data_IF_069434291407
#
_entry.id   IF_069434291407
#
_cell.length_a   1.000
_cell.length_b   1.000
_cell.length_c   1.000
_cell.angle_alpha   90.00
_cell.angle_beta   90.00
_cell.angle_gamma   90.00
#
_symmetry.space_group_name_H-M   'P 1'
#
loop_
_entity.id
_entity.type
_entity.pdbx_description
1 polymer ?
#
# COMPACT_ATOMS: atom_id res chain seq x y z
N UNK A 1 -32.32 34.78 6.09
CA UNK A 1 -31.65 35.11 7.05
C UNK A 1 -30.14 33.87 7.37
N UNK A 2 -29.21 34.33 6.71
CA UNK A 2 -28.14 32.74 6.61
C UNK A 2 -27.62 33.02 8.56
N UNK A 3 -28.12 31.98 8.48
CA UNK A 3 -27.82 31.92 10.21
C UNK A 3 -25.88 31.97 10.46
N UNK A 4 -25.24 32.95 10.36
CA UNK A 4 -24.00 33.02 10.38
C UNK A 4 -23.54 31.96 11.77
N UNK A 5 -22.48 31.03 11.27
CA UNK A 5 -22.07 30.10 12.53
C UNK A 5 -20.77 30.53 13.25
N UNK A 6 -20.85 30.86 14.70
CA UNK A 6 -19.79 31.12 15.48
C UNK A 6 -18.46 30.00 15.35
N UNK A 7 -17.53 30.08 15.27
CA UNK A 7 -16.40 29.71 15.04
C UNK A 7 -15.11 30.33 16.66
N UNK A 8 -15.68 30.89 17.61
CA UNK A 8 -15.07 31.75 18.42
C UNK A 8 -14.24 30.43 19.22
N UNK A 9 -15.23 29.11 19.06
CA UNK A 9 -14.77 28.32 20.02
C UNK A 9 -13.52 26.88 19.39
N UNK A 10 -13.28 27.53 18.13
CA UNK A 10 -12.81 26.74 17.28
C UNK A 10 -11.34 26.47 17.58
N UNK A 11 -11.07 25.37 17.93
CA UNK A 11 -9.65 24.20 18.21
C UNK A 11 -8.93 24.03 16.90
N UNK A 12 -7.92 24.96 16.98
CA UNK A 12 -6.88 24.33 15.31
C UNK A 12 -6.25 23.18 15.71
N UNK A 13 -6.10 22.30 14.99
CA UNK A 13 -5.90 21.36 15.43
C UNK A 13 -5.51 20.37 13.77
N UNK A 14 -5.00 18.83 13.74
CA UNK A 14 -4.90 18.37 12.69
C UNK A 14 -5.96 17.29 12.89
N UNK A 15 -6.59 17.36 11.98
CA UNK A 15 -8.58 16.90 12.10
C UNK A 15 -8.33 15.64 11.74
N UNK A 16 -7.18 14.64 11.80
CA UNK A 16 -6.91 12.92 11.53
C UNK A 16 -5.45 13.01 11.91
N UNK A 17 -4.86 12.99 13.34
CA UNK A 17 -3.87 12.57 14.11
C UNK A 17 -3.66 11.29 12.67
N UNK A 18 -2.07 11.18 12.12
CA UNK A 18 -2.05 10.16 10.77
C UNK A 18 -1.95 8.89 12.16
N UNK A 19 -2.30 8.34 11.71
CA UNK A 19 -2.74 6.76 12.11
C UNK A 19 -1.47 6.31 12.31
N UNK A 20 -1.14 5.48 14.06
CA UNK A 20 -0.11 4.77 14.56
C UNK A 20 0.43 3.82 13.19
N UNK A 21 1.68 4.44 13.24
CA UNK A 21 2.28 3.18 12.12
C UNK A 21 2.73 4.54 10.23
N UNK A 22 1.54 4.81 10.56
CA UNK A 22 1.68 5.93 8.61
C UNK A 22 2.11 7.34 9.30
N UNK A 23 3.49 7.69 8.14
CA UNK A 23 4.26 8.60 8.11
C UNK A 23 3.69 9.23 7.06
N UNK A 24 3.33 10.88 7.75
CA UNK A 24 2.86 11.62 6.18
C UNK A 24 4.18 12.29 5.40
N UNK A 25 4.01 12.23 4.22
CA UNK A 25 4.89 12.33 3.00
C UNK A 25 4.50 13.39 2.58
N UNK A 26 5.00 14.01 1.33
CA UNK A 26 4.68 14.69 0.27
C UNK A 26 5.41 13.85 -0.63
N UNK A 27 4.60 13.78 -1.77
CA UNK A 27 5.15 13.17 -2.70
C UNK A 27 4.26 13.76 -3.63
N UNK A 28 5.22 13.51 -5.02
CA UNK A 28 4.41 13.77 -6.97
C UNK A 28 4.18 12.45 -7.43
N UNK A 29 2.80 13.09 -7.95
CA UNK A 29 2.33 11.95 -8.30
C UNK A 29 1.50 12.44 -9.63
N UNK A 30 1.42 11.60 -10.30
CA UNK A 30 0.78 11.69 -12.04
C UNK A 30 -0.77 12.09 -11.28
N UNK A 31 -1.35 13.14 -12.57
CA UNK A 31 -3.02 13.38 -12.55
C UNK A 31 -3.56 12.80 -12.33
N UNK A 32 -3.16 11.44 -13.66
CA UNK A 32 -3.78 10.54 -14.14
C UNK A 32 -3.82 9.15 -13.37
N UNK A 33 -2.93 8.81 -12.48
CA UNK A 33 -2.63 8.10 -11.56
C UNK A 33 -3.55 8.74 -10.50
N UNK A 34 -3.75 9.68 -9.86
CA UNK A 34 -4.57 10.55 -8.73
C UNK A 34 -6.07 10.23 -9.45
N UNK A 35 -6.26 11.05 -10.63
CA UNK A 35 -7.62 10.60 -11.46
C UNK A 35 -8.15 9.08 -11.06
N UNK A 36 -7.45 8.59 -11.66
CA UNK A 36 -7.58 6.81 -11.67
C UNK A 36 -8.14 6.30 -10.41
N UNK A 37 -7.47 6.15 -9.10
CA UNK A 37 -7.65 6.13 -7.54
C UNK A 37 -8.97 6.76 -7.59
N UNK A 38 -9.20 8.11 -7.64
CA UNK A 38 -9.87 8.54 -7.24
C UNK A 38 -11.58 7.71 -7.71
N UNK A 39 -11.65 7.28 -8.91
CA UNK A 39 -12.86 7.26 -10.08
C UNK A 39 -13.24 5.75 -9.13
N UNK A 40 -11.81 5.13 -8.75
CA UNK A 40 -11.94 3.60 -8.28
C UNK A 40 -12.99 3.81 -6.63
N UNK A 41 -12.87 4.55 -5.90
CA UNK A 41 -13.18 5.11 -4.56
C UNK A 41 -14.62 5.22 -4.55
N UNK A 42 -14.59 6.39 -5.46
CA UNK A 42 -16.12 6.72 -6.08
C UNK A 42 -17.19 5.72 -6.75
N UNK A 43 -16.84 4.77 -8.00
CA UNK A 43 -17.18 3.41 -7.80
C UNK A 43 -17.46 2.23 -7.06
N UNK A 44 -16.67 2.16 -5.65
CA UNK A 44 -17.30 1.85 -4.73
C UNK A 44 -18.16 2.21 -3.76
N UNK A 45 -18.59 3.27 -3.88
CA UNK A 45 -20.18 4.41 -3.24
C UNK A 45 -18.71 4.70 -2.07
N UNK A 46 -17.41 5.01 -2.27
CA UNK A 46 -16.80 6.13 -1.20
C UNK A 46 -15.57 5.50 -0.58
N UNK A 47 -14.91 6.27 0.12
CA UNK A 47 -13.65 5.50 0.97
C UNK A 47 -12.30 6.46 0.56
N UNK A 48 -10.87 6.35 0.99
CA UNK A 48 -9.84 6.72 0.99
C UNK A 48 -9.08 6.41 -0.44
N UNK A 49 -8.92 7.21 -1.36
CA UNK A 49 -7.94 6.91 -2.44
C UNK A 49 -6.80 6.42 -1.73
N UNK A 50 -6.09 7.61 -1.21
CA UNK A 50 -4.50 7.53 -0.26
C UNK A 50 -4.60 5.55 0.62
N UNK A 51 -5.67 5.27 0.49
CA UNK A 51 -5.54 3.50 1.39
C UNK A 51 -5.13 2.73 -0.12
N UNK A 52 -5.80 3.02 -1.25
CA UNK A 52 -5.96 2.36 -2.41
C UNK A 52 -4.25 2.54 -2.91
N UNK A 53 -3.52 4.08 -3.43
CA UNK A 53 -2.46 3.97 -3.30
C UNK A 53 -1.27 2.97 -2.30
N UNK A 54 -1.91 3.54 -0.83
CA UNK A 54 -0.71 2.82 -0.05
C UNK A 54 -0.49 1.23 -0.35
N UNK A 55 -1.75 0.76 -0.51
CA UNK A 55 -2.19 -0.44 -0.70
C UNK A 55 -1.08 -1.10 -1.96
N UNK A 56 -1.55 -0.31 -2.86
CA UNK A 56 -0.70 -1.01 -4.11
C UNK A 56 0.68 -0.51 -4.01
N UNK A 57 1.42 0.42 -3.11
CA UNK A 57 3.16 0.35 -2.82
C UNK A 57 3.32 -0.87 -2.37
N UNK A 58 2.67 -1.23 -1.17
CA UNK A 58 2.94 -1.87 -0.19
C UNK A 58 2.94 -3.29 -0.92
N UNK A 59 1.70 -3.83 -1.80
CA UNK A 59 1.69 -5.00 -2.65
C UNK A 59 3.14 -5.10 -4.00
N UNK A 60 3.36 -4.03 -4.20
CA UNK A 60 4.85 -3.79 -4.88
C UNK A 60 5.93 -3.68 -4.10
N UNK A 61 6.21 -3.29 -2.87
CA UNK A 61 7.23 -3.87 -2.13
C UNK A 61 6.93 -4.92 -1.68
N UNK A 62 6.18 -5.66 -1.39
CA UNK A 62 5.95 -6.94 -1.05
C UNK A 62 6.56 -8.36 -2.02
N UNK A 63 6.10 -7.87 -3.85
CA UNK A 63 6.51 -8.38 -4.67
C UNK A 63 7.82 -8.72 -4.96
N UNK A 64 8.44 -7.52 -4.69
CA UNK A 64 10.37 -7.23 -5.10
C UNK A 64 10.90 -7.02 -3.64
N UNK A 65 10.48 -7.32 -2.55
CA UNK A 65 11.28 -7.50 -1.51
C UNK A 65 12.09 -8.92 -1.14
N UNK A 66 11.52 -10.39 -1.94
CA UNK A 66 12.16 -11.63 -2.31
C UNK A 66 11.06 -11.83 -3.01
N UNK A 67 11.55 -12.11 -4.53
CA UNK A 67 10.84 -12.56 -5.09
C UNK A 67 10.48 -14.36 -4.54
N UNK A 68 9.39 -14.48 -4.12
CA UNK A 68 8.94 -15.95 -4.10
C UNK A 68 9.65 -17.22 -4.81
N UNK A 69 9.38 -16.69 -6.10
CA UNK A 69 10.41 -17.71 -7.11
C UNK A 69 11.66 -17.76 -6.93
N UNK A 70 13.00 -16.75 -5.88
CA UNK A 70 14.04 -16.90 -5.83
C UNK A 70 14.23 -18.09 -4.39
N UNK A 71 12.76 -18.01 -3.60
CA UNK A 71 12.86 -18.60 -2.37
C UNK A 71 12.44 -20.78 -2.95
N UNK A 72 11.93 -20.22 -3.85
CA UNK A 72 11.33 -21.49 -4.55
C UNK A 72 12.35 -22.34 -5.30
N UNK A 73 12.93 -20.96 -6.00
CA UNK A 73 14.37 -21.61 -6.95
C UNK A 73 15.21 -22.20 -5.81
N UNK A 74 15.87 -21.41 -5.02
CA UNK A 74 16.71 -21.98 -4.13
C UNK A 74 16.06 -23.54 -3.10
N UNK A 75 14.65 -23.58 -2.99
CA UNK A 75 14.18 -24.98 -2.18
C UNK A 75 13.99 -26.46 -3.37
N UNK A 76 13.89 -25.62 -4.36
CA UNK A 76 13.74 -27.02 -5.62
C UNK A 76 15.58 -27.18 -6.10
N UNK A 77 16.22 -26.50 -6.20
CA UNK A 77 18.09 -27.01 -5.98
C UNK A 77 18.14 -27.58 -5.12
N UNK A 78 18.29 -27.01 -3.96
CA UNK A 78 18.40 -28.16 -3.40
C UNK A 78 17.83 -29.25 -2.89
N UNK A 79 16.37 -29.76 -3.11
CA UNK A 79 16.23 -31.07 -3.05
C UNK A 79 16.36 -31.70 -3.74
N UNK A 80 16.61 -31.43 -5.01
CA UNK A 80 17.20 -32.00 -6.63
C UNK A 80 18.86 -32.66 -6.21
N UNK A 81 19.57 -31.84 -5.54
CA UNK A 81 20.93 -32.15 -5.41
C UNK A 81 20.94 -32.98 -4.33
N UNK A 82 20.33 -33.10 -2.80
CA UNK A 82 20.05 -34.49 -2.47
C UNK A 82 19.03 -35.53 -2.70
N UNK A 83 18.44 -35.53 -4.19
CA UNK A 83 17.47 -36.58 -4.75
C UNK A 83 18.88 -37.05 -5.48
N UNK A 84 19.66 -36.20 -6.17
CA UNK A 84 21.08 -36.06 -7.03
C UNK A 84 21.94 -37.55 -6.47
N UNK A 85 22.42 -37.05 -4.96
CA UNK A 85 23.50 -37.69 -4.36
C UNK A 85 22.57 -38.84 -3.40
N UNK A 86 21.80 -38.98 -3.37
CA UNK A 86 20.92 -40.37 -3.22
C UNK A 86 20.79 -41.47 -4.15
N UNK A 87 20.82 -41.13 -5.39
CA UNK A 87 20.76 -41.83 -6.50
C UNK A 87 22.34 -42.55 -7.01
N UNK A 88 23.18 -41.99 -6.85
CA UNK A 88 24.11 -42.07 -7.11
C UNK A 88 25.59 -43.28 -5.58
N UNK A 89 24.82 -43.45 -4.75
CA UNK A 89 25.25 -44.80 -4.16
C UNK A 89 24.42 -45.85 -4.67
#
# INVERSE_FOLDING_TARGET
MDTEYDFSQGKRGAIELTGEGKTRITIRLDDNILMWFREQVHLAGGGNYQTLINNALREYVEQHREPLEEILRRVVWEELSQINMRVNE
#
